data_IF_461872939535
#
_entry.id   IF_461872939535
#
_cell.length_a   1.000
_cell.length_b   1.000
_cell.length_c   1.000
_cell.angle_alpha   90.00
_cell.angle_beta   90.00
_cell.angle_gamma   90.00
#
_symmetry.space_group_name_H-M   'P 1'
#
loop_
_entity.id
_entity.type
_entity.pdbx_description
1 polymer ?
#
# COMPACT_ATOMS: atom_id res chain seq x y z
N UNK A 1 41.08 23.69 11.73
CA UNK A 1 40.60 23.40 10.77
C UNK A 1 40.52 21.36 10.62
N UNK A 2 38.94 21.09 9.82
CA UNK A 2 38.58 19.73 10.28
C UNK A 2 39.27 18.82 11.04
N UNK A 3 38.06 18.04 11.09
CA UNK A 3 36.22 17.69 10.61
C UNK A 3 36.09 16.41 11.67
N UNK A 4 34.48 16.61 11.33
CA UNK A 4 33.92 15.87 12.56
C UNK A 4 34.14 14.43 12.36
N UNK A 5 33.56 13.43 12.89
CA UNK A 5 32.59 11.83 12.78
C UNK A 5 32.54 11.53 13.85
N UNK A 6 31.67 11.47 15.23
CA UNK A 6 31.20 10.34 15.62
C UNK A 6 29.83 10.03 15.78
N UNK A 7 29.08 10.48 14.61
CA UNK A 7 27.84 10.37 14.91
C UNK A 7 27.14 9.77 13.51
N UNK A 8 27.62 8.46 13.47
CA UNK A 8 27.39 7.32 11.89
C UNK A 8 27.17 5.89 12.65
N UNK A 9 27.42 5.76 13.81
CA UNK A 9 27.08 4.06 14.71
C UNK A 9 25.80 4.28 15.13
N UNK A 10 24.89 4.60 15.17
CA UNK A 10 23.63 4.68 15.62
C UNK A 10 22.34 4.55 14.75
N UNK A 11 22.76 4.78 13.47
CA UNK A 11 21.38 4.44 12.26
C UNK A 11 21.25 3.18 12.23
N UNK A 12 21.83 1.99 12.44
CA UNK A 12 21.59 0.96 11.62
C UNK A 12 20.86 -0.37 12.28
N UNK A 13 20.34 0.26 13.59
CA UNK A 13 19.57 -0.82 14.34
C UNK A 13 17.99 -0.92 14.48
N UNK A 14 17.55 0.18 13.60
CA UNK A 14 15.68 0.59 13.83
C UNK A 14 15.41 -0.92 12.79
N UNK A 15 16.20 -0.80 11.55
CA UNK A 15 15.62 -1.44 10.51
C UNK A 15 16.11 -3.20 10.70
N UNK A 16 15.47 -3.53 11.50
CA UNK A 16 15.73 -5.11 11.96
C UNK A 16 14.96 -5.75 12.75
N UNK A 17 13.58 -5.19 13.00
CA UNK A 17 12.99 -5.77 14.39
C UNK A 17 11.72 -5.71 13.95
N UNK A 18 10.88 -5.61 13.16
CA UNK A 18 9.53 -5.88 12.86
C UNK A 18 9.33 -6.90 11.49
N UNK A 19 9.90 -8.18 11.75
CA UNK A 19 9.44 -9.29 11.04
C UNK A 19 9.27 -10.37 12.48
N UNK A 20 7.96 -10.59 13.47
CA UNK A 20 7.63 -11.71 13.25
C UNK A 20 5.87 -11.36 14.23
N UNK A 21 5.40 -11.49 13.23
CA UNK A 21 3.70 -11.75 14.20
C UNK A 21 2.97 -12.32 13.09
N UNK A 22 3.25 -13.78 13.23
CA UNK A 22 2.05 -14.67 12.48
C UNK A 22 1.30 -14.70 13.43
N UNK A 23 0.24 -14.37 13.11
CA UNK A 23 -1.58 -14.82 13.69
C UNK A 23 -2.53 -14.26 12.76
N UNK A 24 -2.89 -14.67 11.91
CA UNK A 24 -4.34 -14.97 11.82
C UNK A 24 -5.20 -13.25 11.60
N UNK A 25 -5.35 -12.58 10.27
CA UNK A 25 -6.16 -11.77 9.89
C UNK A 25 -6.99 -12.85 8.66
N UNK A 26 -8.10 -12.62 8.56
CA UNK A 26 -9.24 -12.69 8.11
C UNK A 26 -9.39 -12.15 6.95
N UNK A 27 -8.90 -12.23 5.29
CA UNK A 27 -8.85 -11.26 4.13
C UNK A 27 -10.03 -10.91 3.56
N UNK A 28 -10.86 -9.94 4.12
CA UNK A 28 -12.03 -9.01 3.62
C UNK A 28 -11.68 -8.73 2.35
N UNK A 29 -11.66 -9.68 1.24
CA UNK A 29 -11.68 -9.14 0.19
C UNK A 29 -12.99 -9.52 -0.53
N UNK A 30 -14.26 -9.01 0.13
CA UNK A 30 -15.42 -9.57 -0.83
C UNK A 30 -16.45 -8.19 -1.02
N UNK A 31 -16.38 -8.45 -2.33
CA UNK A 31 -17.59 -7.91 -3.65
C UNK A 31 -18.86 -8.76 -2.65
N UNK A 32 -19.71 -7.89 -2.26
CA UNK A 32 -21.39 -7.77 -2.38
C UNK A 32 -22.45 -8.20 -3.59
N UNK A 33 -22.16 -9.62 -3.81
CA UNK A 33 -23.60 -9.82 -4.77
C UNK A 33 -24.22 -10.77 -3.73
N UNK A 34 -25.89 -10.46 -3.87
CA UNK A 34 -26.78 -11.36 -3.36
C UNK A 34 -27.04 -12.45 -3.57
N UNK A 35 -27.88 -13.43 -2.69
CA UNK A 35 -28.70 -14.44 -2.85
C UNK A 35 -29.22 -15.18 -4.33
N UNK A 36 -29.19 -17.02 -4.04
CA UNK A 36 -29.92 -17.40 -5.03
C UNK A 36 -29.42 -18.80 -4.17
N UNK A 37 -30.56 -19.45 -3.71
CA UNK A 37 -30.48 -20.29 -2.77
C UNK A 37 -30.27 -21.77 -3.58
N UNK A 38 -29.05 -22.51 -3.86
CA UNK A 38 -28.95 -23.62 -4.15
C UNK A 38 -27.75 -24.22 -3.67
N UNK A 39 -28.45 -25.50 -2.91
CA UNK A 39 -27.51 -26.57 -2.07
C UNK A 39 -26.80 -27.43 -3.41
N UNK A 40 -25.78 -27.17 -3.74
CA UNK A 40 -24.85 -27.68 -4.43
C UNK A 40 -23.48 -28.22 -3.32
N UNK A 41 -23.50 -29.71 -3.11
CA UNK A 41 -21.96 -29.52 -2.59
C UNK A 41 -20.73 -28.84 -3.09
N UNK A 42 -20.12 -27.96 -2.22
CA UNK A 42 -19.66 -26.50 -2.27
C UNK A 42 -18.17 -27.24 -2.81
N UNK A 43 -17.87 -27.42 -4.02
CA UNK A 43 -16.69 -27.60 -4.68
C UNK A 43 -15.88 -26.26 -4.31
N UNK A 44 -15.45 -25.91 -3.00
CA UNK A 44 -14.22 -24.63 -2.45
C UNK A 44 -12.84 -24.93 -3.09
N UNK A 45 -12.96 -24.58 -4.80
CA UNK A 45 -11.78 -24.50 -5.30
C UNK A 45 -11.31 -23.05 -4.94
N UNK A 46 -9.95 -23.53 -4.34
CA UNK A 46 -8.91 -22.55 -3.73
C UNK A 46 -8.22 -21.81 -4.76
N UNK A 47 -8.20 -20.43 -4.92
CA UNK A 47 -7.79 -19.46 -5.61
C UNK A 47 -6.23 -19.86 -6.17
N UNK A 48 -5.69 -20.09 -7.27
CA UNK A 48 -4.61 -20.28 -7.34
C UNK A 48 -3.74 -18.58 -7.64
N UNK A 49 -2.54 -18.58 -6.65
CA UNK A 49 -2.11 -17.34 -6.88
C UNK A 49 -1.21 -17.33 -7.67
N UNK A 50 -1.54 -16.19 -8.70
CA UNK A 50 -1.56 -16.10 -9.98
C UNK A 50 -0.25 -14.76 -10.46
N UNK A 51 -0.13 -14.13 -9.27
CA UNK A 51 1.10 -12.85 -9.13
C UNK A 51 1.32 -12.60 -8.01
N UNK A 52 1.29 -11.15 -8.08
CA UNK A 52 1.82 -9.85 -6.71
C UNK A 52 1.36 -8.83 -7.51
N UNK A 53 1.11 -7.87 -6.83
CA UNK A 53 1.48 -6.48 -6.55
C UNK A 53 2.67 -6.23 -5.89
N UNK A 54 3.34 -4.64 -6.34
CA UNK A 54 4.78 -4.62 -6.09
C UNK A 54 4.43 -2.80 -5.95
N UNK A 55 4.63 -2.54 -4.74
CA UNK A 55 4.31 -1.11 -4.35
C UNK A 55 6.09 0.24 -4.07
N UNK A 56 6.31 1.03 -4.63
CA UNK A 56 7.46 1.19 -3.87
C UNK A 56 7.02 3.38 -3.42
N UNK A 57 7.08 3.48 -2.44
CA UNK A 57 7.03 5.37 -2.20
C UNK A 57 8.53 5.88 -2.87
N UNK A 58 8.45 7.37 -3.48
CA UNK A 58 9.19 8.19 -3.94
C UNK A 58 10.66 8.76 -2.66
N UNK A 59 9.88 9.00 -1.10
CA UNK A 59 10.40 9.46 -0.49
C UNK A 59 9.75 8.65 0.51
N UNK A 60 10.80 8.07 1.55
CA UNK A 60 9.98 7.17 2.67
C UNK A 60 9.60 8.11 3.74
N UNK A 61 10.05 9.50 3.58
CA UNK A 61 9.65 10.69 4.85
C UNK A 61 9.33 11.78 3.96
N UNK A 62 8.35 12.27 4.27
CA UNK A 62 7.73 13.58 3.85
C UNK A 62 7.64 14.76 4.63
N UNK A 63 7.87 15.79 4.58
CA UNK A 63 8.16 16.73 5.37
C UNK A 63 6.45 17.44 4.75
N UNK A 64 5.74 18.18 5.87
CA UNK A 64 4.26 19.03 5.82
C UNK A 64 4.56 20.18 6.42
N UNK A 65 4.15 21.27 5.81
CA UNK A 65 4.43 22.92 6.76
C UNK A 65 2.54 22.96 7.16
N UNK A 66 3.22 24.03 8.03
CA UNK A 66 1.31 24.16 8.77
C UNK A 66 0.29 24.86 7.77
N UNK A 67 -1.10 23.58 7.66
CA UNK A 67 -2.07 24.55 6.64
C UNK A 67 -1.24 23.90 5.48
N UNK A 68 -0.21 23.32 5.33
CA UNK A 68 0.44 22.60 3.97
C UNK A 68 -0.30 21.33 3.52
N UNK A 69 -0.12 21.12 2.07
CA UNK A 69 -0.87 20.16 1.48
C UNK A 69 0.83 19.57 0.53
N UNK A 70 0.70 18.48 0.88
CA UNK A 70 1.95 17.78 -0.03
C UNK A 70 1.13 16.15 -0.96
N UNK A 71 2.09 16.11 -1.71
CA UNK A 71 1.63 14.95 -2.71
C UNK A 71 3.08 14.16 -2.71
N UNK A 72 3.15 12.76 -2.37
CA UNK A 72 3.82 11.87 -2.32
C UNK A 72 3.67 10.91 -3.69
N UNK A 73 4.73 10.50 -3.96
CA UNK A 73 4.52 9.11 -5.46
C UNK A 73 4.76 8.31 -5.33
N UNK A 74 3.66 7.03 -5.69
CA UNK A 74 3.47 5.88 -5.57
C UNK A 74 3.84 4.92 -6.72
N UNK A 75 5.05 4.46 -6.97
CA UNK A 75 4.90 3.50 -8.04
C UNK A 75 4.45 2.03 -7.73
N UNK A 76 3.57 1.63 -8.69
CA UNK A 76 2.90 0.36 -8.67
C UNK A 76 3.05 -0.06 -9.73
N UNK A 77 3.49 -2.04 -9.48
CA UNK A 77 3.88 -2.70 -10.63
C UNK A 77 2.88 -3.97 -10.17
N UNK A 78 2.67 -4.16 -11.36
CA UNK A 78 2.07 -6.07 -11.35
C UNK A 78 3.45 -7.01 -12.15
N UNK A 79 3.59 -8.11 -10.77
CA UNK A 79 4.22 -9.19 -10.86
C UNK A 79 3.66 -10.80 -11.42
N UNK A 80 2.80 -10.72 -12.49
CA UNK A 80 2.52 -12.32 -12.92
C UNK A 80 3.75 -13.25 -12.30
N UNK A 81 3.03 -14.38 -12.16
CA UNK A 81 4.42 -15.55 -11.83
C UNK A 81 4.15 -16.39 -13.42
N UNK A 82 3.35 -16.97 -14.20
CA UNK A 82 3.06 -17.34 -14.76
C UNK A 82 3.58 -16.66 -16.71
N UNK A 83 3.66 -17.50 -17.34
CA UNK A 83 3.81 -17.26 -18.85
C UNK A 83 2.14 -16.23 -19.28
N UNK A 84 1.50 -17.02 -19.16
CA UNK A 84 0.33 -16.21 -19.62
C UNK A 84 -0.29 -15.06 -18.29
N UNK A 85 -0.42 -14.00 -18.65
CA UNK A 85 -1.14 -13.09 -17.73
C UNK A 85 -2.22 -12.22 -18.19
N UNK A 86 -2.76 -11.92 -17.67
CA UNK A 86 -3.73 -10.65 -17.93
C UNK A 86 -3.71 -9.42 -17.14
N UNK A 87 -4.31 -8.21 -17.73
CA UNK A 87 -4.85 -7.16 -17.06
C UNK A 87 -4.92 -7.93 -16.13
N UNK A 88 -4.60 -6.86 -14.39
CA UNK A 88 -5.37 -6.79 -13.40
C UNK A 88 -6.02 -5.02 -13.18
N UNK A 89 -7.34 -5.62 -12.04
CA UNK A 89 -8.04 -4.16 -11.76
C UNK A 89 -6.89 -3.83 -10.45
N UNK A 90 -6.39 -2.68 -10.49
CA UNK A 90 -5.56 -2.37 -8.66
C UNK A 90 -6.45 -1.22 -8.43
N UNK A 91 -7.08 -1.68 -7.19
CA UNK A 91 -7.82 -0.98 -5.86
C UNK A 91 -6.27 -0.12 -4.83
N UNK A 92 -6.34 0.94 -4.92
CA UNK A 92 -5.45 1.18 -3.64
C UNK A 92 -6.25 2.15 -2.54
N UNK A 93 -5.88 1.94 -1.42
CA UNK A 93 -6.57 2.06 -0.40
C UNK A 93 -6.00 2.36 0.93
N UNK A 94 -5.96 3.60 1.75
CA UNK A 94 -5.36 3.82 3.07
C UNK A 94 -6.26 3.24 4.26
N UNK A 95 -5.27 2.10 4.48
CA UNK A 95 -5.72 1.50 5.44
C UNK A 95 -5.21 1.67 6.87
N UNK A 96 -4.19 2.99 7.06
CA UNK A 96 -4.17 3.25 8.66
C UNK A 96 -3.54 4.85 7.91
N UNK A 97 -3.82 5.90 8.74
CA UNK A 97 -3.30 7.17 8.68
C UNK A 97 -3.23 7.37 10.16
N UNK A 98 -2.17 8.82 10.47
CA UNK A 98 -1.97 9.59 11.77
C UNK A 98 -3.83 10.57 12.19
N UNK A 99 -4.22 10.40 13.07
CA UNK A 99 -5.45 11.50 13.41
C UNK A 99 -5.31 12.81 12.67
N UNK A 100 -3.98 12.87 12.72
CA UNK A 100 -4.07 14.55 12.54
C UNK A 100 -3.63 14.76 11.26
N UNK A 101 -3.89 13.78 10.19
CA UNK A 101 -2.87 13.45 8.57
C UNK A 101 -3.89 13.33 7.71
N UNK A 102 -4.55 13.65 6.98
CA UNK A 102 -5.87 13.54 6.31
C UNK A 102 -4.76 12.47 4.92
N UNK A 103 -4.21 11.82 4.31
CA UNK A 103 -4.29 10.87 2.74
C UNK A 103 -5.09 10.64 2.27
N UNK A 104 -5.27 10.66 1.07
CA UNK A 104 -6.12 10.69 -0.21
C UNK A 104 -5.33 10.09 -1.35
N UNK A 105 -5.21 8.99 -2.05
CA UNK A 105 -5.09 8.52 -3.26
C UNK A 105 -5.68 9.20 -4.16
N UNK A 106 -4.95 9.93 -4.80
CA UNK A 106 -5.56 10.68 -6.42
C UNK A 106 -6.01 9.97 -7.53
N UNK A 107 -5.90 8.74 -7.62
CA UNK A 107 -6.64 7.13 -8.39
C UNK A 107 -6.42 6.61 -7.23
N UNK A 108 -8.36 5.81 -7.13
CA UNK A 108 -8.61 4.79 -6.38
C UNK A 108 -8.75 3.57 -7.03
N UNK A 109 -8.58 3.18 -8.51
CA UNK A 109 -8.88 1.87 -8.69
C UNK A 109 -8.18 2.44 -10.84
N UNK A 110 -7.33 1.14 -11.51
CA UNK A 110 -6.80 1.31 -12.16
C UNK A 110 -6.68 0.17 -12.92
N UNK A 111 -6.19 0.05 -14.35
CA UNK A 111 -5.95 -1.26 -14.99
C UNK A 111 -4.18 -0.92 -14.81
N UNK A 112 -3.46 -1.95 -14.85
CA UNK A 112 -1.92 -1.98 -15.17
C UNK A 112 -2.06 -3.52 -15.91
N UNK A 113 -0.86 -3.62 -16.87
CA UNK A 113 -0.12 -4.78 -17.47
C UNK A 113 0.65 -5.02 -17.19
N UNK A 114 1.43 -6.26 -17.40
CA UNK A 114 2.42 -6.89 -17.15
C UNK A 114 3.46 -6.06 -17.82
N UNK A 115 4.65 -5.84 -16.52
CA UNK A 115 5.69 -4.44 -16.94
C UNK A 115 5.58 -3.30 -16.88
N UNK A 116 4.54 -3.13 -16.83
CA UNK A 116 3.74 -1.74 -16.53
C UNK A 116 4.10 -1.13 -15.05
N UNK A 117 4.77 0.13 -15.01
CA UNK A 117 4.85 0.94 -13.43
C UNK A 117 3.89 1.90 -13.67
N UNK A 118 2.82 2.08 -12.85
CA UNK A 118 1.62 3.07 -12.90
C UNK A 118 2.62 3.85 -11.44
N UNK A 119 2.26 5.24 -11.40
CA UNK A 119 2.40 6.17 -10.55
C UNK A 119 1.78 6.63 -10.44
N UNK A 120 1.13 6.89 -8.94
CA UNK A 120 0.02 7.65 -8.31
C UNK A 120 -0.11 8.14 -7.37
N UNK A 121 -0.28 9.73 -7.07
CA UNK A 121 -0.07 10.56 -5.70
C UNK A 121 -0.67 10.03 -4.83
N UNK A 122 -0.33 10.21 -3.79
CA UNK A 122 -1.08 10.67 -2.40
C UNK A 122 -0.79 11.70 -1.74
N UNK A 123 -2.28 12.34 -1.74
CA UNK A 123 -2.23 13.39 -1.45
C UNK A 123 -2.35 13.88 0.08
N UNK A 124 -1.68 14.85 0.72
CA UNK A 124 -1.11 14.58 2.17
C UNK A 124 -1.88 15.82 2.26
N UNK A 125 -2.35 16.64 3.39
CA UNK A 125 -2.60 17.70 4.01
C UNK A 125 -3.21 17.23 5.75
N UNK A 126 -2.88 18.52 6.46
CA UNK A 126 -2.95 18.10 7.87
C UNK A 126 -4.33 18.69 8.35
N UNK A 127 -4.80 17.97 8.82
CA UNK A 127 -6.38 17.59 9.65
C UNK A 127 -6.19 18.41 10.87
N UNK A 128 -5.23 18.37 11.56
CA UNK A 128 -5.55 18.93 13.15
C UNK A 128 -4.32 19.75 13.70
N UNK A 129 -3.99 21.03 14.23
CA UNK A 129 -3.25 21.59 14.36
C UNK A 129 -2.40 20.36 15.69
N UNK A 130 -0.80 20.03 14.84
CA UNK A 130 -0.03 19.74 16.06
C UNK A 130 1.34 20.41 15.72
N UNK A 131 2.31 20.14 16.92
CA UNK A 131 2.79 20.30 17.45
C UNK A 131 4.12 19.92 16.28
N UNK A 132 5.60 20.68 16.11
CA UNK A 132 6.52 20.55 14.82
C UNK A 132 7.38 19.51 15.21
N UNK A 133 8.15 18.49 14.12
CA UNK A 133 8.04 17.28 15.12
C UNK A 133 7.51 16.37 15.08
N UNK A 134 6.17 16.27 15.15
CA UNK A 134 5.15 15.50 15.20
C UNK A 134 5.16 14.58 14.42
N UNK A 135 5.64 12.97 14.15
CA UNK A 135 5.55 12.32 13.26
C UNK A 135 4.05 11.23 12.86
N UNK A 136 3.63 11.21 12.03
CA UNK A 136 2.81 10.89 11.48
C UNK A 136 3.18 9.65 10.53
N UNK A 137 2.61 8.54 10.47
CA UNK A 137 2.24 7.23 9.29
C UNK A 137 1.44 7.09 8.52
N UNK A 138 1.55 7.05 7.41
CA UNK A 138 0.42 6.48 6.22
C UNK A 138 0.81 5.14 5.99
N UNK A 139 -0.33 4.54 5.91
CA UNK A 139 -0.08 2.87 5.79
C UNK A 139 -1.38 2.48 4.32
N UNK A 140 -0.41 2.08 3.23
CA UNK A 140 -1.40 1.83 1.93
C UNK A 140 -1.76 0.49 1.83
N UNK A 141 -2.74 -0.15 1.22
CA UNK A 141 -2.73 -1.50 0.76
C UNK A 141 -3.16 -1.22 -1.16
N UNK A 142 -2.73 -2.44 -1.78
CA UNK A 142 -2.83 -2.15 -2.57
C UNK A 142 -3.08 -3.60 -3.16
N UNK A 143 -4.25 -3.87 -3.77
CA UNK A 143 -4.98 -4.88 -4.09
C UNK A 143 -5.08 -5.20 -5.29
N UNK A 144 -4.50 -6.26 -5.97
CA UNK A 144 -4.76 -6.58 -7.47
C UNK A 144 -6.28 -7.53 -7.53
N UNK A 145 -6.80 -7.60 -8.61
CA UNK A 145 -7.93 -8.66 -8.98
C UNK A 145 -7.66 -8.87 -10.77
N UNK A 146 -7.18 -10.15 -11.04
CA UNK A 146 -7.41 -10.34 -12.25
C UNK A 146 -8.77 -9.93 -13.29
N UNK A 147 -8.70 -9.63 -14.27
CA UNK A 147 -10.23 -8.96 -14.86
C UNK A 147 -10.69 -10.72 -15.63
N UNK A 148 -10.06 -11.11 -15.63
CA UNK A 148 -9.68 -12.93 -16.25
C UNK A 148 -9.85 -14.01 -15.31
N UNK A 149 -11.13 -14.34 -15.21
CA UNK A 149 -11.34 -15.41 -14.19
C UNK A 149 -10.64 -15.25 -12.72
N UNK A 150 -11.92 -14.17 -11.84
CA UNK A 150 -11.45 -12.64 -11.26
C UNK A 150 -11.35 -13.50 -9.21
N UNK A 151 -12.21 -15.25 -9.64
CA UNK A 151 -12.55 -15.87 -8.42
C UNK A 151 -11.04 -17.10 -8.31
N UNK A 152 -11.12 -17.13 -9.00
CA UNK A 152 -10.21 -18.31 -9.29
C UNK A 152 -8.40 -17.84 -9.52
N UNK A 153 -8.11 -16.85 -9.87
CA UNK A 153 -7.09 -16.13 -9.92
C UNK A 153 -6.44 -15.10 -9.40
N UNK A 154 -5.85 -15.59 -8.45
CA UNK A 154 -5.68 -14.21 -7.41
C UNK A 154 -4.35 -13.78 -7.37
N UNK A 155 -4.26 -12.62 -6.73
CA UNK A 155 -3.03 -11.48 -6.54
C UNK A 155 -2.71 -11.17 -5.01
N UNK A 156 -1.49 -11.37 -4.89
CA UNK A 156 -0.81 -10.95 -3.53
C UNK A 156 -1.15 -9.89 -3.65
N UNK A 157 -1.44 -9.14 -2.65
CA UNK A 157 -1.40 -7.59 -2.26
C UNK A 157 0.13 -6.86 -2.18
N UNK A 158 0.30 -5.78 -2.11
CA UNK A 158 1.10 -4.92 -1.54
C UNK A 158 1.35 -4.22 -0.61
N UNK A 159 1.89 -4.11 0.61
CA UNK A 159 1.19 -2.88 1.77
C UNK A 159 3.04 -2.47 1.98
N UNK A 160 2.62 -0.76 1.98
CA UNK A 160 3.58 -0.10 2.00
C UNK A 160 3.57 0.67 3.44
N UNK A 161 4.40 1.48 3.79
CA UNK A 161 3.95 2.80 4.37
C UNK A 161 5.35 4.07 4.61
N UNK A 162 4.64 4.90 4.64
CA UNK A 162 5.93 6.28 4.95
C UNK A 162 5.50 7.26 5.99
N UNK A 163 6.39 7.46 6.26
CA UNK A 163 6.61 8.50 7.88
C UNK A 163 6.09 9.78 6.74
N UNK A 164 5.23 10.70 8.13
CA UNK A 164 5.52 12.33 8.01
C UNK A 164 5.72 13.01 8.83
N UNK A 165 5.95 14.24 8.50
CA UNK A 165 6.81 14.70 10.04
C UNK A 165 6.00 16.49 9.40
N UNK A 166 5.77 16.43 10.58
CA UNK A 166 5.01 18.03 10.33
C UNK A 166 6.43 18.94 10.70
N UNK A 167 6.57 19.76 9.98
CA UNK A 167 7.72 20.86 10.16
C UNK A 167 7.25 21.90 10.19
N UNK A 168 7.82 23.24 10.23
CA UNK A 168 7.25 24.59 11.04
C UNK A 168 6.10 25.37 9.98
#
# INVERSE_FOLDING_TARGET
MKIKSAAVAFLLIIGALISVATEDRAFVCKGTEGNINVSASSFHIMPILWGEMDAQVDKPVVQIERYGSEIEGVNITYQPYFIQFFPVMVNVSVVRASPWLKAVPSVKEFIIQRGETRTINIVLAVNEDVDNGTNGLVMLEICGRNLILPSLLDIAPARISFAVVKVP
#
